data_IF_853243376972
#
_entry.id   IF_853243376972
#
_cell.length_a   1.000
_cell.length_b   1.000
_cell.length_c   1.000
_cell.angle_alpha   90.00
_cell.angle_beta   90.00
_cell.angle_gamma   90.00
#
_symmetry.space_group_name_H-M   'P 1'
#
loop_
_entity.id
_entity.type
_entity.pdbx_description
1 polymer ?
#
# COMPACT_ATOMS: atom_id res chain seq x y z
N UNK A 1 7.56 9.36 15.52
CA UNK A 1 7.08 7.67 15.99
C UNK A 1 6.12 7.31 14.44
N UNK A 2 5.28 7.23 14.64
CA UNK A 2 4.11 6.40 13.66
C UNK A 2 4.42 6.54 12.74
N UNK A 3 4.60 7.73 12.09
CA UNK A 3 4.99 8.09 10.94
C UNK A 3 6.64 7.21 10.48
N UNK A 4 7.60 7.33 11.44
CA UNK A 4 8.74 6.74 11.08
C UNK A 4 8.67 5.15 10.81
N UNK A 5 7.97 4.88 12.19
CA UNK A 5 7.71 3.22 11.97
C UNK A 5 7.52 2.53 10.78
N UNK A 6 6.47 3.89 9.97
CA UNK A 6 5.50 2.98 8.93
C UNK A 6 6.39 2.77 7.76
N UNK A 7 7.12 3.93 7.72
CA UNK A 7 8.37 4.08 6.69
C UNK A 7 9.66 3.40 6.77
N UNK A 8 9.21 2.83 8.17
CA UNK A 8 10.83 1.43 8.53
C UNK A 8 9.99 0.57 7.60
N UNK A 9 8.98 0.29 8.32
CA UNK A 9 8.35 -1.44 7.91
C UNK A 9 8.51 -1.34 6.38
N UNK A 10 7.91 -0.07 5.47
CA UNK A 10 7.90 -0.88 3.99
C UNK A 10 9.49 -0.74 3.74
N UNK A 11 10.52 -0.14 3.92
CA UNK A 11 11.98 0.21 3.68
C UNK A 11 12.44 -1.88 4.64
N UNK A 12 11.81 -1.99 5.14
CA UNK A 12 12.06 -3.89 5.66
C UNK A 12 11.88 -4.51 4.79
N UNK A 13 10.77 -4.40 4.53
CA UNK A 13 9.88 -5.76 3.32
C UNK A 13 10.28 -5.40 2.04
N UNK A 14 10.60 -4.27 1.02
CA UNK A 14 11.50 -4.14 0.52
C UNK A 14 12.38 -4.55 0.18
N UNK A 15 13.30 -4.07 1.18
CA UNK A 15 15.02 -4.99 1.19
C UNK A 15 14.79 -6.43 0.92
N UNK A 16 13.70 -7.19 1.54
CA UNK A 16 13.32 -8.60 2.21
C UNK A 16 13.32 -8.99 0.23
N UNK A 17 12.35 -8.29 -0.43
CA UNK A 17 11.98 -8.49 -1.71
C UNK A 17 13.47 -8.44 -2.12
N UNK A 18 14.08 -7.79 -2.08
CA UNK A 18 15.34 -7.33 -3.14
C UNK A 18 16.10 -8.65 -3.22
N UNK A 19 16.09 -8.71 -1.65
CA UNK A 19 16.61 -10.74 -0.96
C UNK A 19 16.36 -11.31 -1.99
N UNK A 20 15.12 -11.74 -1.77
CA UNK A 20 14.99 -12.80 -2.56
C UNK A 20 14.71 -12.95 -3.86
N UNK A 21 14.73 -11.53 -4.72
CA UNK A 21 14.95 -11.66 -5.99
C UNK A 21 16.49 -11.91 -6.30
N UNK A 22 17.36 -11.75 -5.74
CA UNK A 22 18.71 -11.36 -6.10
C UNK A 22 19.39 -13.11 -6.04
N UNK A 23 18.32 -13.48 -4.72
CA UNK A 23 18.85 -15.05 -4.47
C UNK A 23 18.62 -16.24 -5.94
N UNK A 24 16.74 -16.06 -5.62
CA UNK A 24 15.70 -16.83 -6.38
C UNK A 24 15.82 -16.69 -7.77
N UNK A 25 16.25 -15.42 -8.50
CA UNK A 25 15.71 -14.73 -9.24
C UNK A 25 15.10 -14.56 -10.02
N UNK A 26 13.67 -14.50 -8.80
CA UNK A 26 12.30 -14.62 -9.28
C UNK A 26 11.63 -14.07 -7.95
N UNK A 27 10.66 -13.60 -7.90
CA UNK A 27 9.57 -13.19 -6.98
C UNK A 27 8.28 -13.71 -7.17
N UNK A 28 7.61 -14.77 -6.52
CA UNK A 28 6.17 -15.19 -6.56
C UNK A 28 5.37 -13.59 -6.04
N UNK A 29 4.11 -13.46 -6.68
CA UNK A 29 2.91 -12.75 -6.40
C UNK A 29 2.66 -13.44 -4.82
N UNK A 30 2.58 -15.01 -4.35
CA UNK A 30 2.42 -15.31 -3.48
C UNK A 30 3.09 -15.34 -2.46
N UNK A 31 4.34 -14.53 -2.53
CA UNK A 31 5.55 -14.53 -1.22
C UNK A 31 4.55 -13.82 -0.19
N UNK A 32 5.02 -14.44 0.84
CA UNK A 32 4.90 -13.33 2.01
C UNK A 32 5.28 -12.33 2.25
N UNK A 33 6.53 -11.74 1.71
CA UNK A 33 7.24 -10.63 1.85
C UNK A 33 6.38 -9.87 0.55
N UNK A 34 5.81 -10.22 -0.10
CA UNK A 34 4.33 -9.25 -1.20
C UNK A 34 3.10 -8.87 -0.89
N UNK A 35 2.80 -10.14 0.16
CA UNK A 35 1.23 -9.92 0.94
C UNK A 35 1.84 -8.60 2.51
N UNK A 36 3.08 -8.92 2.90
CA UNK A 36 3.73 -8.02 3.86
C UNK A 36 3.74 -6.62 3.24
N UNK A 37 4.30 -6.29 2.59
CA UNK A 37 4.86 -5.20 2.02
C UNK A 37 3.16 -4.32 1.30
N UNK A 38 2.30 -4.93 0.87
CA UNK A 38 1.22 -4.48 0.54
C UNK A 38 0.62 -3.85 1.78
N UNK A 39 0.46 -4.67 2.91
CA UNK A 39 -0.04 -4.59 4.32
C UNK A 39 0.62 -2.83 4.61
N UNK A 40 1.78 -2.94 4.85
CA UNK A 40 2.77 -2.08 4.93
C UNK A 40 2.56 -1.08 4.27
N UNK A 41 2.51 -0.81 2.80
CA UNK A 41 2.09 0.57 1.97
C UNK A 41 0.50 0.52 2.04
N UNK A 42 -0.50 -0.14 2.44
CA UNK A 42 -1.89 0.12 3.04
C UNK A 42 -2.00 0.82 4.15
N UNK A 43 -1.53 0.36 4.99
CA UNK A 43 -0.95 0.84 6.92
C UNK A 43 -0.37 2.40 6.30
N UNK A 44 0.63 2.78 5.40
CA UNK A 44 1.11 4.09 4.76
C UNK A 44 0.35 5.28 4.72
N UNK A 45 -0.88 4.40 3.47
CA UNK A 45 -1.54 5.42 2.98
C UNK A 45 -3.14 5.89 3.66
N UNK A 46 -3.33 4.82 4.82
CA UNK A 46 -4.23 5.09 5.39
C UNK A 46 -4.00 6.01 6.63
N UNK A 47 -2.41 6.16 6.85
CA UNK A 47 -2.26 7.26 8.17
C UNK A 47 -2.69 8.45 7.15
N UNK A 48 -3.09 9.04 8.83
CA UNK A 48 -3.89 10.24 9.07
C UNK A 48 -5.03 10.61 7.30
N UNK A 49 -5.56 9.56 7.18
CA UNK A 49 -6.35 9.79 6.26
C UNK A 49 -7.93 9.74 7.15
N UNK A 50 -8.43 11.48 6.80
CA UNK A 50 -9.80 11.86 7.81
C UNK A 50 -11.34 11.16 7.35
N UNK A 51 -11.65 10.57 8.80
CA UNK A 51 -12.95 9.88 8.02
C UNK A 51 -13.49 10.62 7.72
N UNK A 52 -14.43 10.10 6.06
CA UNK A 52 -15.00 10.85 5.80
C UNK A 52 -16.53 10.50 6.43
N UNK A 53 -17.13 11.16 7.15
CA UNK A 53 -18.64 11.41 7.73
C UNK A 53 -19.36 11.36 6.75
N UNK A 54 -19.57 10.08 5.41
CA UNK A 54 -20.63 9.88 4.26
C UNK A 54 -21.85 9.00 4.85
N UNK A 55 -22.64 9.49 5.83
CA UNK A 55 -23.63 8.26 6.48
C UNK A 55 -23.76 7.16 5.35
N UNK A 56 -24.13 6.11 5.99
CA UNK A 56 -24.89 5.08 5.54
C UNK A 56 -23.60 3.61 4.60
N UNK A 57 -22.66 3.80 4.20
CA UNK A 57 -21.78 3.77 3.64
C UNK A 57 -20.91 3.40 4.78
N UNK A 58 -20.33 1.80 4.66
CA UNK A 58 -19.03 1.23 4.92
C UNK A 58 -17.82 1.79 3.93
N UNK A 59 -17.62 3.06 3.38
CA UNK A 59 -16.71 3.09 2.45
C UNK A 59 -15.44 2.26 2.75
N UNK A 60 -15.09 1.59 1.73
CA UNK A 60 -13.73 1.54 1.76
C UNK A 60 -12.63 2.41 1.35
N UNK A 61 -12.03 2.65 2.34
CA UNK A 61 -11.17 3.68 2.23
C UNK A 61 -9.95 3.69 1.69
N UNK A 62 -9.17 2.38 1.05
CA UNK A 62 -8.36 2.36 -0.20
C UNK A 62 -9.12 2.95 -1.73
N UNK A 63 -10.40 2.03 -1.64
CA UNK A 63 -11.23 2.43 -2.61
C UNK A 63 -11.40 3.94 -3.03
N UNK A 64 -11.71 4.87 -1.87
CA UNK A 64 -12.37 5.91 -2.40
C UNK A 64 -10.93 6.78 -2.52
N UNK A 65 -9.41 6.31 -1.71
CA UNK A 65 -8.37 7.16 -2.07
C UNK A 65 -8.04 6.82 -2.96
N UNK A 66 -8.59 5.57 -3.90
CA UNK A 66 -8.07 5.57 -5.22
C UNK A 66 -8.37 6.18 -6.51
N UNK A 67 -10.00 6.06 -5.83
CA UNK A 67 -10.57 6.85 -7.26
C UNK A 67 -10.67 8.02 -7.01
N UNK A 68 -10.13 8.64 -5.88
CA UNK A 68 -9.66 10.58 -6.03
C UNK A 68 -7.99 10.55 -6.62
N UNK A 69 -7.12 9.38 -6.43
CA UNK A 69 -5.61 9.68 -7.52
C UNK A 69 -6.52 9.47 -8.47
N UNK A 70 -7.26 8.62 -9.05
CA UNK A 70 -6.90 8.13 -10.54
C UNK A 70 -7.94 9.37 -11.37
N UNK A 71 -8.59 10.45 -10.34
CA UNK A 71 -8.95 11.93 -11.40
C UNK A 71 -7.92 12.69 -11.75
N UNK A 72 -6.37 12.66 -11.40
CA UNK A 72 -5.43 13.72 -11.06
C UNK A 72 -4.15 13.08 -11.95
N UNK A 73 -4.46 10.88 -11.88
CA UNK A 73 -2.86 10.82 -12.40
C UNK A 73 -3.81 9.80 -13.72
N UNK A 74 -3.41 10.02 -14.81
CA UNK A 74 -3.94 9.55 -16.10
C UNK A 74 -4.24 8.14 -15.90
N UNK A 75 -2.94 7.65 -15.52
CA UNK A 75 -2.50 6.40 -15.54
C UNK A 75 -2.85 5.45 -14.41
N UNK A 76 -3.14 5.83 -13.06
CA UNK A 76 -4.49 5.39 -12.49
C UNK A 76 -5.41 5.35 -12.94
N UNK A 77 -5.87 6.42 -13.70
CA UNK A 77 -7.31 6.13 -14.11
C UNK A 77 -7.97 5.18 -15.33
N UNK A 78 -6.68 4.74 -15.53
CA UNK A 78 -6.80 3.73 -17.27
C UNK A 78 -7.22 2.34 -16.53
N UNK A 79 -6.91 2.38 -15.13
CA UNK A 79 -6.94 0.82 -14.54
C UNK A 79 -8.40 0.74 -14.46
#
# INVERSE_FOLDING_TARGET
>A
AVKEKLLWNVKKEVKQIMEEAVTRKFVHEDSSHIIALCGAVEACLLHQLRRRAAGFLRSDKMAALFTKVGKTCPVAGEI
#
